data_IF_261265042848
#
_entry.id   IF_261265042848
#
_cell.length_a   1.000
_cell.length_b   1.000
_cell.length_c   1.000
_cell.angle_alpha   90.00
_cell.angle_beta   90.00
_cell.angle_gamma   90.00
#
_symmetry.space_group_name_H-M   'P 1'
#
loop_
_entity.id
_entity.type
_entity.pdbx_description
1 polymer ?
#
# COMPACT_ATOMS: atom_id res chain seq x y z
N UNK A 1 46.75 61.25 -12.23
CA UNK A 1 47.44 61.08 -10.81
C UNK A 1 46.45 59.67 -10.87
N UNK A 2 47.82 58.53 -10.04
CA UNK A 2 47.33 57.47 -9.69
C UNK A 2 47.70 57.79 -8.50
N UNK A 3 45.93 56.90 -7.79
CA UNK A 3 46.42 56.77 -6.08
C UNK A 3 46.68 55.41 -5.89
N UNK A 4 47.89 55.09 -5.11
CA UNK A 4 48.30 54.19 -5.01
C UNK A 4 47.98 53.70 -3.36
N UNK A 5 47.10 53.11 -3.44
CA UNK A 5 46.30 52.29 -2.27
C UNK A 5 47.29 51.06 -1.49
N UNK A 6 47.46 51.84 -0.44
CA UNK A 6 48.81 50.86 0.81
C UNK A 6 47.73 49.88 0.80
N UNK A 7 47.79 48.86 0.57
CA UNK A 7 47.64 47.56 0.86
C UNK A 7 48.47 46.77 2.15
N UNK A 8 47.26 47.11 3.36
CA UNK A 8 47.52 46.42 4.80
C UNK A 8 47.18 45.19 4.76
N UNK A 9 48.49 44.39 5.03
CA UNK A 9 48.42 42.82 5.60
C UNK A 9 47.75 42.58 7.14
N UNK A 10 47.02 41.47 6.67
CA UNK A 10 46.33 40.89 7.25
C UNK A 10 46.94 40.57 8.94
N UNK A 11 46.36 40.58 9.99
CA UNK A 11 46.97 40.27 11.31
C UNK A 11 46.45 38.88 11.77
N UNK A 12 47.62 38.52 12.39
CA UNK A 12 47.21 36.90 12.86
C UNK A 12 45.82 36.73 14.14
N UNK A 13 45.27 37.34 14.53
CA UNK A 13 44.43 37.44 15.46
C UNK A 13 42.94 37.76 14.53
N UNK A 14 43.25 38.14 13.58
CA UNK A 14 42.37 38.57 12.56
C UNK A 14 41.55 37.12 11.72
N UNK A 15 42.60 36.56 11.49
CA UNK A 15 43.37 34.74 10.91
C UNK A 15 42.20 33.91 11.97
N UNK A 16 42.74 34.14 13.24
CA UNK A 16 41.95 33.28 14.29
C UNK A 16 40.79 33.45 14.45
N UNK A 17 39.78 34.61 14.69
CA UNK A 17 38.72 35.22 14.55
C UNK A 17 37.74 34.87 13.07
N UNK A 18 38.79 34.64 12.02
CA UNK A 18 37.93 34.14 10.83
C UNK A 18 37.50 32.21 10.59
N UNK A 19 38.53 31.76 11.12
CA UNK A 19 38.72 30.51 11.32
C UNK A 19 37.73 29.78 12.22
N UNK A 20 37.90 30.65 13.23
CA UNK A 20 36.72 30.54 14.29
C UNK A 20 35.40 30.65 13.86
N UNK A 21 34.89 31.66 13.30
CA UNK A 21 33.95 32.11 12.51
C UNK A 21 33.34 31.30 11.29
N UNK A 22 34.08 30.95 10.89
CA UNK A 22 33.99 29.45 9.86
C UNK A 22 33.51 28.37 10.21
N UNK A 23 34.41 27.88 10.86
CA UNK A 23 33.98 26.50 11.65
C UNK A 23 32.59 26.68 12.49
N UNK A 24 32.39 27.58 13.32
CA UNK A 24 30.76 27.99 14.07
C UNK A 24 29.66 27.79 12.76
N UNK A 25 29.83 28.71 11.49
CA UNK A 25 29.21 28.39 10.21
C UNK A 25 29.17 27.27 9.39
N UNK A 26 29.87 26.69 9.20
CA UNK A 26 29.95 25.15 9.26
C UNK A 26 29.52 24.30 9.99
N UNK A 27 29.49 24.13 11.14
CA UNK A 27 28.99 23.13 11.98
C UNK A 27 27.06 23.59 12.04
N UNK A 28 26.76 24.90 12.15
CA UNK A 28 25.35 25.05 11.90
C UNK A 28 24.69 24.96 10.72
N UNK A 29 25.55 24.88 9.45
CA UNK A 29 25.05 24.25 7.97
C UNK A 29 24.93 23.05 7.99
N UNK A 30 25.97 22.32 8.44
CA UNK A 30 26.03 21.04 8.41
C UNK A 30 25.00 20.33 9.12
N UNK A 31 24.62 20.96 10.48
CA UNK A 31 23.57 20.47 11.32
C UNK A 31 22.35 20.33 10.83
N UNK A 32 22.31 21.71 10.14
CA UNK A 32 20.85 21.80 9.11
C UNK A 32 20.51 21.49 8.33
N UNK A 33 21.39 21.34 7.00
CA UNK A 33 21.79 20.89 5.89
C UNK A 33 21.37 18.99 5.90
N UNK A 34 22.15 18.30 6.27
CA UNK A 34 22.61 16.93 6.70
C UNK A 34 20.87 16.40 6.48
N UNK A 35 20.21 16.50 7.79
CA UNK A 35 19.14 16.16 8.31
C UNK A 35 17.64 16.20 7.06
N UNK A 36 17.87 16.99 6.56
CA UNK A 36 16.97 17.91 5.39
C UNK A 36 17.65 17.01 4.47
N UNK A 37 18.38 17.25 3.54
CA UNK A 37 18.95 15.49 3.06
C UNK A 37 18.03 14.58 2.98
N UNK A 38 18.04 13.99 4.22
CA UNK A 38 17.41 12.42 4.41
C UNK A 38 16.10 12.58 4.51
N UNK A 39 15.47 13.83 4.73
CA UNK A 39 13.87 13.40 4.32
C UNK A 39 13.34 13.93 3.40
N UNK A 40 14.16 14.36 2.60
CA UNK A 40 13.87 14.58 1.09
C UNK A 40 13.44 13.93 0.07
N UNK A 41 13.55 12.32 0.30
CA UNK A 41 13.52 11.10 -0.22
C UNK A 41 12.09 10.89 0.06
N UNK A 42 11.80 11.21 1.20
CA UNK A 42 10.34 10.51 2.46
C UNK A 42 8.58 11.20 1.08
N UNK A 43 8.86 12.14 0.59
CA UNK A 43 7.64 12.42 -0.59
C UNK A 43 7.90 11.70 -1.47
N UNK A 44 8.70 11.45 -1.98
CA UNK A 44 8.76 10.22 -3.12
C UNK A 44 8.16 8.84 -3.07
N UNK A 45 8.20 8.51 -2.04
CA UNK A 45 7.75 7.26 -1.95
C UNK A 45 6.55 7.36 -1.12
N UNK A 46 5.93 8.11 -0.20
CA UNK A 46 4.87 8.16 -0.64
C UNK A 46 4.16 8.93 -1.65
N UNK A 47 4.28 9.25 -2.67
CA UNK A 47 3.98 9.43 -4.10
C UNK A 47 3.33 8.19 -4.68
N UNK A 48 4.76 7.64 -4.65
CA UNK A 48 4.58 6.18 -4.90
C UNK A 48 3.70 4.78 -4.58
N UNK A 49 3.74 5.38 -2.99
CA UNK A 49 2.95 4.42 -2.35
C UNK A 49 1.26 4.82 -3.07
N UNK A 50 1.30 5.98 -3.01
CA UNK A 50 -0.01 6.52 -3.13
C UNK A 50 -0.64 5.40 -4.84
N UNK A 51 0.44 5.99 -5.76
CA UNK A 51 0.04 5.38 -6.94
C UNK A 51 -0.16 3.79 -6.78
N UNK A 52 0.49 3.07 -6.28
CA UNK A 52 0.39 1.56 -6.02
C UNK A 52 -1.19 0.87 -5.14
N UNK A 53 -1.39 2.24 -4.07
CA UNK A 53 -2.59 2.04 -3.61
C UNK A 53 -3.81 2.00 -4.91
N UNK A 54 -3.54 3.38 -5.78
CA UNK A 54 -4.38 3.32 -6.80
C UNK A 54 -4.92 2.22 -7.34
N UNK A 55 -3.54 1.74 -8.07
CA UNK A 55 -3.36 0.23 -8.94
C UNK A 55 -4.08 -0.37 -8.03
N UNK A 56 -3.83 -1.17 -7.25
CA UNK A 56 -4.30 -2.38 -6.28
C UNK A 56 -6.20 -2.06 -5.71
N UNK A 57 -6.22 -0.83 -5.69
CA UNK A 57 -7.68 0.09 -6.10
C UNK A 57 -8.49 -1.02 -7.06
N UNK A 58 -8.10 -0.09 -8.38
CA UNK A 58 -8.48 -0.20 -9.58
C UNK A 58 -8.79 -2.04 -9.88
N UNK A 59 -7.84 -2.69 -9.20
CA UNK A 59 -7.89 -4.05 -9.46
C UNK A 59 -9.19 -4.56 -8.57
N UNK A 60 -9.01 -4.31 -7.28
CA UNK A 60 -9.84 -4.92 -6.28
C UNK A 60 -11.45 -4.43 -6.52
N UNK A 61 -10.86 -3.46 -6.91
CA UNK A 61 -12.92 -2.33 -7.03
C UNK A 61 -13.72 -2.61 -8.56
N UNK A 62 -12.54 -3.16 -9.07
CA UNK A 62 -13.20 -3.54 -10.57
C UNK A 62 -13.90 -4.98 -10.49
N UNK A 63 -14.21 -5.72 -9.12
CA UNK A 63 -13.90 -7.00 -8.70
C UNK A 63 -15.38 -6.96 -8.35
N UNK A 64 -16.14 -7.83 -8.42
CA UNK A 64 -17.66 -8.25 -8.06
C UNK A 64 -17.87 -7.86 -6.58
N UNK A 65 -18.91 -7.19 -5.43
CA UNK A 65 -18.84 -7.43 -4.39
C UNK A 65 -18.83 -8.42 -3.58
N UNK A 66 -19.40 -9.59 -4.29
CA UNK A 66 -19.37 -10.85 -3.51
C UNK A 66 -19.45 -11.78 -4.62
N UNK A 67 -18.87 -13.10 -4.45
CA UNK A 67 -18.85 -14.11 -5.29
C UNK A 67 -20.55 -14.64 -5.89
N UNK A 68 -21.75 -14.94 -4.86
CA UNK A 68 -23.09 -14.78 -5.04
C UNK A 68 -23.22 -13.46 -5.57
N UNK A 69 -22.70 -11.99 -6.45
CA UNK A 69 -23.58 -11.74 -6.82
C UNK A 69 -23.10 -11.45 -8.39
N UNK A 70 -23.85 -10.70 -9.39
CA UNK A 70 -24.00 -10.75 -10.87
C UNK A 70 -21.86 -10.76 -11.01
N UNK A 71 -21.67 -11.40 -11.77
CA UNK A 71 -19.88 -11.33 -11.99
C UNK A 71 -20.01 -10.00 -13.16
N UNK A 72 -21.42 -9.49 -13.76
CA UNK A 72 -20.90 -8.26 -14.56
C UNK A 72 -21.33 -6.82 -13.81
N UNK A 73 -20.87 -6.92 -12.48
CA UNK A 73 -20.61 -5.36 -11.51
C UNK A 73 -22.10 -5.41 -10.72
N UNK A 74 -22.36 -6.76 -10.13
CA UNK A 74 -23.67 -6.38 -9.17
C UNK A 74 -24.90 -5.78 -9.79
N UNK A 75 -25.08 -6.18 -11.23
CA UNK A 75 -26.22 -5.05 -11.65
C UNK A 75 -27.50 -5.61 -11.81
N UNK A 76 -27.18 -6.78 -12.02
CA UNK A 76 -28.74 -7.76 -12.31
C UNK A 76 -29.13 -8.18 -11.04
N UNK A 77 -28.16 -9.05 -10.62
CA UNK A 77 -28.29 -9.57 -8.75
C UNK A 77 -27.44 -8.82 -8.15
N UNK A 78 -27.66 -9.19 -6.53
CA UNK A 78 -26.82 -8.72 -5.34
C UNK A 78 -27.14 -9.87 -4.69
N UNK A 79 -25.78 -10.36 -3.60
CA UNK A 79 -25.67 -10.94 -2.88
C UNK A 79 -26.96 -10.41 -1.48
N UNK A 80 -27.39 -11.58 -1.12
CA UNK A 80 -28.51 -11.23 -0.14
C UNK A 80 -29.79 -10.22 -0.17
N UNK A 81 -30.36 -10.16 -1.68
CA UNK A 81 -31.26 -9.30 -2.24
C UNK A 81 -32.45 -10.63 -2.91
N UNK A 82 -33.46 -10.27 -2.16
CA UNK A 82 -34.89 -11.31 -2.67
C UNK A 82 -35.58 -10.07 -4.10
N UNK A 83 -35.29 -11.04 -5.28
CA UNK A 83 -35.68 -10.98 -6.30
C UNK A 83 -37.10 -11.42 -6.27
N UNK A 84 -38.39 -10.94 -7.03
CA UNK A 84 -39.27 -12.02 -6.83
C UNK A 84 -39.11 -12.84 -8.31
N UNK A 85 -38.84 -14.48 -7.77
CA UNK A 85 -38.73 -15.18 -8.34
C UNK A 85 -37.42 -16.10 -8.40
N UNK A 86 -36.27 -15.55 -8.14
CA UNK A 86 -35.13 -16.13 -8.30
C UNK A 86 -34.61 -16.02 -6.67
N UNK A 87 -34.33 -16.79 -5.78
CA UNK A 87 -33.82 -17.14 -4.89
C UNK A 87 -32.02 -17.12 -5.34
N UNK A 88 -31.79 -15.74 -4.76
CA UNK A 88 -30.20 -15.75 -4.82
C UNK A 88 -29.64 -15.95 -3.65
N UNK A 89 -28.38 -16.31 -3.32
CA UNK A 89 -27.47 -16.69 -2.29
C UNK A 89 -27.03 -15.48 -1.52
N UNK A 90 -27.03 -15.95 -0.17
CA UNK A 90 -26.55 -15.47 1.05
C UNK A 90 -25.16 -14.52 0.56
N UNK A 91 -24.97 -13.40 0.69
CA UNK A 91 -23.49 -13.24 0.98
C UNK A 91 -22.09 -13.96 1.62
N UNK A 92 -21.61 -13.85 1.24
CA UNK A 92 -20.22 -14.17 2.13
C UNK A 92 -19.66 -13.57 3.24
N UNK A 93 -20.01 -14.90 4.50
CA UNK A 93 -20.36 -14.51 5.94
C UNK A 93 -18.85 -14.03 6.28
N UNK A 94 -18.68 -12.91 7.21
CA UNK A 94 -17.47 -11.85 7.29
C UNK A 94 -16.38 -12.70 8.06
N UNK A 95 -16.40 -14.37 8.45
CA UNK A 95 -15.76 -15.25 8.67
C UNK A 95 -15.37 -15.87 7.51
N UNK A 96 -15.37 -16.30 6.70
CA UNK A 96 -15.37 -16.82 5.39
C UNK A 96 -14.80 -16.06 4.56
N UNK A 97 -14.66 -14.92 4.96
CA UNK A 97 -13.78 -13.83 3.47
C UNK A 97 -12.56 -13.68 3.04
N UNK A 98 -12.51 -14.08 2.06
CA UNK A 98 -11.22 -14.44 1.34
C UNK A 98 -11.67 -15.60 0.18
N UNK A 99 -10.31 -16.24 -0.53
CA UNK A 99 -10.49 -17.46 -1.47
C UNK A 99 -11.44 -18.43 -1.02
N UNK A 100 -12.40 -18.74 -2.21
CA UNK A 100 -13.42 -19.72 -2.03
C UNK A 100 -13.01 -21.01 -2.30
N UNK A 101 -12.18 -21.11 -3.39
CA UNK A 101 -11.46 -22.20 -3.95
C UNK A 101 -10.39 -22.52 -4.03
N UNK A 102 -9.52 -23.61 -4.34
CA UNK A 102 -7.91 -23.30 -4.01
C UNK A 102 -7.22 -23.03 -5.74
N UNK A 103 -8.17 -22.56 -6.39
CA UNK A 103 -7.39 -21.96 -7.72
C UNK A 103 -7.49 -20.65 -7.54
N UNK A 104 -8.60 -19.69 -6.42
CA UNK A 104 -8.57 -18.70 -6.42
C UNK A 104 -7.38 -18.71 -5.29
N UNK A 105 -7.21 -19.13 -4.36
CA UNK A 105 -5.98 -19.41 -3.27
C UNK A 105 -4.70 -19.49 -4.44
N UNK A 106 -4.39 -20.33 -5.34
CA UNK A 106 -2.98 -20.07 -5.90
C UNK A 106 -3.20 -19.32 -6.87
N UNK A 107 -3.80 -18.76 -7.70
CA UNK A 107 -3.37 -17.87 -9.12
C UNK A 107 -4.95 -16.57 -8.35
N UNK A 108 -4.29 -14.96 -8.25
CA UNK A 108 -4.40 -13.71 -7.70
C UNK A 108 -5.50 -13.88 -9.62
N UNK A 109 -4.84 -14.11 -10.89
CA UNK A 109 -5.93 -13.65 -11.74
C UNK A 109 -7.26 -14.38 -11.92
N UNK A 110 -7.60 -15.49 -10.89
CA UNK A 110 -9.02 -16.08 -10.83
C UNK A 110 -9.87 -15.41 -9.38
N UNK A 111 -9.21 -14.33 -8.82
CA UNK A 111 -9.92 -13.32 -7.69
C UNK A 111 -11.25 -12.90 -8.57
N UNK A 112 -12.42 -13.24 -8.30
CA UNK A 112 -14.05 -13.14 -8.72
C UNK A 112 -14.33 -12.04 -7.85
N UNK A 113 -13.88 -11.68 -6.58
CA UNK A 113 -14.70 -10.94 -5.69
C UNK A 113 -13.67 -10.03 -4.99
N UNK A 114 -13.96 -8.96 -4.14
CA UNK A 114 -13.18 -8.33 -3.44
C UNK A 114 -12.19 -8.73 -2.37
N UNK A 115 -13.02 -9.94 -1.73
CA UNK A 115 -11.89 -10.26 -0.67
C UNK A 115 -11.19 -11.09 -0.67
N UNK A 116 -11.43 -11.96 -1.88
CA UNK A 116 -10.00 -12.81 -2.29
C UNK A 116 -9.12 -12.17 -2.17
N UNK A 117 -8.65 -10.75 -2.39
CA UNK A 117 -7.20 -10.21 -2.59
C UNK A 117 -6.99 -9.74 -0.82
N UNK A 118 -7.65 -10.57 0.24
CA UNK A 118 -6.93 -10.82 1.65
C UNK A 118 -5.92 -10.89 1.70
N UNK A 119 -4.79 -10.71 2.42
CA UNK A 119 -3.43 -10.91 3.01
C UNK A 119 -2.28 -10.20 1.87
N UNK A 120 -1.13 -10.53 2.63
CA UNK A 120 -0.27 -10.46 1.94
C UNK A 120 0.16 -10.46 1.14
N UNK A 121 0.86 -9.30 -0.15
CA UNK A 121 1.57 -9.32 -1.37
C UNK A 121 3.00 -8.40 -1.98
N UNK A 122 4.36 -9.81 -1.75
CA UNK A 122 5.19 -9.30 -1.65
C UNK A 122 5.70 -10.83 -2.17
N UNK A 123 7.47 -10.69 -1.72
CA UNK A 123 8.23 -11.88 -1.89
C UNK A 123 8.62 -12.64 -0.55
N UNK A 124 8.77 -13.94 -0.59
CA UNK A 124 8.91 -14.63 0.43
C UNK A 124 10.00 -14.73 1.59
N UNK A 125 10.61 -13.17 1.87
CA UNK A 125 11.36 -12.37 2.39
C UNK A 125 10.30 -11.58 3.25
N UNK A 126 9.61 -10.58 2.44
CA UNK A 126 8.54 -10.02 3.04
C UNK A 126 7.14 -10.36 3.84
N UNK A 127 6.61 -11.50 3.13
CA UNK A 127 5.39 -12.41 3.12
C UNK A 127 5.87 -13.83 3.40
N UNK A 128 6.20 -14.50 4.23
CA UNK A 128 7.23 -15.44 4.42
C UNK A 128 6.40 -16.81 4.89
N UNK A 129 4.98 -16.78 5.33
CA UNK A 129 3.78 -17.77 5.37
C UNK A 129 2.83 -17.42 4.42
N UNK A 130 3.23 -18.92 3.52
CA UNK A 130 2.17 -18.68 2.36
C UNK A 130 1.08 -19.50 3.01
N UNK A 131 -0.22 -18.73 2.02
CA UNK A 131 -1.45 -19.05 2.78
C UNK A 131 -1.84 -20.59 1.72
N UNK A 132 -2.47 -21.42 1.77
CA UNK A 132 -3.04 -22.73 1.66
C UNK A 132 -4.49 -22.94 2.35
N UNK A 133 -5.17 -22.78 0.93
CA UNK A 133 -6.76 -22.99 1.07
C UNK A 133 -7.26 -24.54 1.68
N UNK A 134 -8.16 -24.77 2.54
CA UNK A 134 -8.94 -25.75 2.84
C UNK A 134 -9.89 -25.79 2.89
N UNK A 135 -10.76 -26.93 2.02
CA UNK A 135 -11.90 -26.58 1.76
C UNK A 135 -13.04 -26.95 2.88
N UNK A 136 -12.39 -27.97 3.43
CA UNK A 136 -13.16 -28.52 5.32
C UNK A 136 -13.32 -28.26 6.12
N UNK A 137 -11.56 -27.65 6.11
CA UNK A 137 -11.42 -26.30 7.55
C UNK A 137 -10.80 -25.07 6.85
N UNK A 138 -11.78 -24.51 6.08
CA UNK A 138 -11.50 -23.16 5.68
C UNK A 138 -10.71 -21.97 6.80
N UNK A 139 -10.11 -21.11 7.23
CA UNK A 139 -8.83 -20.33 7.49
C UNK A 139 -9.39 -19.08 6.65
N UNK A 140 -9.53 -18.22 7.24
CA UNK A 140 -9.98 -16.64 6.31
C UNK A 140 -7.96 -16.12 6.16
N UNK A 141 -7.66 -15.75 5.02
CA UNK A 141 -5.93 -15.47 5.09
C UNK A 141 -6.09 -14.49 6.42
N UNK A 142 -5.00 -14.38 7.05
CA UNK A 142 -3.73 -13.50 8.08
C UNK A 142 -3.42 -12.47 6.85
N UNK A 143 -3.11 -10.95 7.66
CA UNK A 143 -2.46 -10.50 6.96
C UNK A 143 -0.99 -10.81 6.66
N UNK A 144 -0.26 -11.55 7.37
CA UNK A 144 1.23 -12.27 7.02
C UNK A 144 0.86 -13.23 6.25
N UNK A 145 -0.48 -13.67 5.86
CA UNK A 145 -0.09 -14.80 4.59
C UNK A 145 -0.21 -14.06 2.94
N UNK A 146 1.32 -15.16 2.51
CA UNK A 146 1.32 -14.64 1.41
C UNK A 146 0.25 -15.51 0.68
N UNK A 147 -0.11 -14.04 -0.46
CA UNK A 147 -1.27 -14.69 -1.40
C UNK A 147 -0.69 -14.58 -3.05
N UNK A 148 0.38 -13.74 -3.37
CA UNK A 148 1.20 -13.46 -4.31
C UNK A 148 2.00 -12.32 -4.28
N UNK A 149 3.10 -12.27 -5.32
CA UNK A 149 3.59 -11.26 -5.71
C UNK A 149 3.23 -9.71 -6.24
N UNK A 150 3.84 -8.31 -5.28
CA UNK A 150 2.93 -7.03 -5.99
C UNK A 150 2.95 -7.07 -7.25
N UNK A 151 3.43 -7.68 -8.02
CA UNK A 151 3.34 -7.80 -9.68
C UNK A 151 2.16 -7.97 -9.89
N UNK A 152 1.69 -9.30 -9.25
CA UNK A 152 0.38 -10.00 -9.65
C UNK A 152 -0.98 -9.04 -9.60
N UNK A 153 -1.12 -8.25 -8.81
CA UNK A 153 -1.64 -7.01 -8.54
C UNK A 153 -1.67 -5.90 -9.36
N UNK A 154 -0.46 -5.48 -9.70
CA UNK A 154 -0.15 -4.51 -10.69
C UNK A 154 0.85 -4.66 -11.38
N UNK A 155 0.81 -5.13 -12.77
CA UNK A 155 1.09 -5.77 -13.74
C UNK A 155 2.23 -4.78 -14.10
N UNK A 156 1.97 -3.47 -14.21
CA UNK A 156 2.82 -2.50 -14.68
C UNK A 156 4.25 -2.15 -14.16
N UNK A 157 4.33 -2.95 -12.77
CA UNK A 157 5.28 -2.37 -11.99
C UNK A 157 6.60 -3.43 -12.48
N UNK A 158 7.94 -2.83 -12.19
CA UNK A 158 8.94 -3.79 -12.23
C UNK A 158 9.56 -3.81 -11.19
N UNK A 159 9.84 -5.42 -10.48
CA UNK A 159 10.02 -6.47 -9.31
C UNK A 159 11.30 -5.20 -8.90
N UNK A 160 11.99 -4.87 -10.06
CA UNK A 160 13.55 -4.65 -9.48
C UNK A 160 13.33 -3.03 -9.09
N UNK A 161 12.28 -2.25 -9.62
CA UNK A 161 12.16 -1.01 -8.51
C UNK A 161 11.35 -0.65 -7.08
N UNK A 162 11.06 -2.33 -7.01
CA UNK A 162 9.74 -2.08 -5.98
C UNK A 162 10.63 -3.33 -5.08
N UNK A 163 11.38 -4.07 -5.18
CA UNK A 163 11.70 -5.43 -4.06
C UNK A 163 12.26 -4.96 -2.64
N UNK A 164 11.59 -4.16 -2.14
CA UNK A 164 11.47 -3.72 -0.72
C UNK A 164 10.02 -2.75 -0.31
N UNK A 165 9.16 -3.01 -1.05
CA UNK A 165 7.82 -2.30 -1.20
C UNK A 165 6.68 -3.78 -0.98
N UNK A 166 5.99 -3.84 -0.10
CA UNK A 166 5.15 -4.63 -0.31
C UNK A 166 3.63 -4.45 0.16
N UNK A 167 2.36 -4.75 -0.30
CA UNK A 167 1.38 -4.72 -0.01
C UNK A 167 0.61 -5.69 1.27
N UNK A 168 -0.20 -5.35 1.88
CA UNK A 168 -1.05 -5.81 3.10
C UNK A 168 -2.50 -5.38 2.96
N UNK A 169 -3.27 -6.53 2.24
CA UNK A 169 -4.73 -5.94 1.65
C UNK A 169 -5.60 -6.37 3.15
N UNK A 170 -6.22 -6.17 4.04
CA UNK A 170 -7.37 -6.27 4.60
C UNK A 170 -8.82 -5.82 4.03
N UNK A 171 -10.22 -6.71 4.07
CA UNK A 171 -11.23 -6.55 3.77
C UNK A 171 -12.14 -7.08 5.11
N UNK A 172 -12.85 -6.10 5.78
CA UNK A 172 -13.57 -5.82 6.67
C UNK A 172 -14.92 -5.60 6.29
N UNK A 173 -15.62 -7.02 6.21
CA UNK A 173 -17.28 -6.62 6.69
C UNK A 173 -17.90 -5.75 7.56
N UNK A 174 -18.22 -4.38 7.18
CA UNK A 174 -19.17 -3.60 8.00
C UNK A 174 -20.53 -3.78 7.93
N UNK A 175 -21.34 -4.23 7.40
CA UNK A 175 -22.98 -4.22 6.66
C UNK A 175 -23.48 -4.46 7.67
N UNK A 176 -24.67 -3.40 8.00
CA UNK A 176 -25.20 -2.53 9.05
C UNK A 176 -26.81 -2.78 8.21
N UNK A 177 -27.84 -3.36 8.29
CA UNK A 177 -28.98 -3.43 7.35
C UNK A 177 -29.71 -2.23 7.52
N UNK A 178 -29.74 -1.51 6.71
CA UNK A 178 -29.50 -1.93 5.17
C UNK A 178 -28.49 -1.47 4.43
N UNK A 179 -27.80 -1.40 4.98
CA UNK A 179 -26.73 -0.97 4.36
C UNK A 179 -25.18 -2.13 3.95
N UNK A 180 -25.48 -2.90 3.17
CA UNK A 180 -24.04 -3.84 3.00
C UNK A 180 -23.23 -2.96 2.04
N UNK A 181 -21.90 -3.04 3.32
CA UNK A 181 -20.61 -2.45 2.63
C UNK A 181 -19.37 -3.32 3.18
N UNK A 182 -18.44 -3.71 2.29
CA UNK A 182 -17.25 -3.86 2.95
C UNK A 182 -16.00 -2.63 2.61
N UNK A 183 -15.34 -2.89 3.98
CA UNK A 183 -14.05 -1.68 4.21
C UNK A 183 -12.97 -2.00 3.61
N UNK A 184 -12.09 -1.62 2.80
CA UNK A 184 -10.93 -2.71 1.73
C UNK A 184 -10.05 -1.41 2.52
N UNK A 185 -8.55 -2.32 3.41
CA UNK A 185 -7.86 -1.52 4.02
C UNK A 185 -6.41 -2.10 3.00
N UNK A 186 -5.63 -1.05 2.37
CA UNK A 186 -4.66 -1.44 1.75
C UNK A 186 -3.52 -0.71 2.37
N UNK A 187 -2.75 -1.64 2.82
CA UNK A 187 -1.51 -0.72 3.50
C UNK A 187 -0.05 -1.14 3.23
N UNK A 188 0.72 -0.14 2.40
CA UNK A 188 2.37 -0.22 1.83
C UNK A 188 3.09 0.16 2.39
N UNK A 189 3.94 -0.95 2.99
CA UNK A 189 5.36 -0.69 3.24
C UNK A 189 6.44 -0.61 2.82
N UNK A 190 6.67 0.64 2.68
CA UNK A 190 7.99 1.17 1.86
C UNK A 190 9.35 0.83 2.54
N UNK A 191 9.81 0.15 3.58
CA UNK A 191 10.64 -0.26 4.78
C UNK A 191 11.50 0.78 5.24
N UNK A 192 12.22 1.33 5.22
CA UNK A 192 12.51 2.18 6.30
C UNK A 192 12.00 3.40 5.87
N UNK A 193 11.04 4.02 4.90
CA UNK A 193 10.80 5.12 4.97
C UNK A 193 9.49 5.23 5.04
N UNK A 194 8.62 4.00 5.76
CA UNK A 194 7.67 4.57 6.55
C UNK A 194 6.31 3.34 6.01
N UNK A 195 5.19 3.01 6.81
CA UNK A 195 4.20 2.46 5.97
C UNK A 195 2.79 3.18 6.05
N UNK A 196 2.59 3.06 5.03
CA UNK A 196 1.49 3.92 4.44
C UNK A 196 -0.06 2.93 4.47
N UNK A 197 -1.08 3.85 5.02
CA UNK A 197 -2.43 3.31 5.07
C UNK A 197 -3.86 4.05 4.09
N UNK A 198 -4.37 3.33 3.47
CA UNK A 198 -5.51 3.60 2.24
C UNK A 198 -6.66 2.59 2.55
N UNK A 199 -7.57 3.58 2.49
CA UNK A 199 -9.29 2.96 2.32
C UNK A 199 -10.12 2.98 1.65
N UNK A 200 -10.50 2.33 0.88
CA UNK A 200 -11.45 1.99 0.26
C UNK A 200 -13.05 1.58 0.54
N UNK A 201 -14.20 1.87 0.31
CA UNK A 201 -15.13 1.39 0.39
C UNK A 201 -15.99 0.46 -1.01
N UNK A 202 -16.45 -0.88 -0.71
CA UNK A 202 -17.12 -1.57 -2.00
C UNK A 202 -18.63 -1.64 -1.05
N UNK A 203 -19.69 -0.61 -1.92
CA UNK A 203 -20.88 -1.08 -1.22
C UNK A 203 -21.77 -2.22 -2.30
N UNK A 204 -22.45 -3.05 -1.68
CA UNK A 204 -23.39 -3.77 -2.16
C UNK A 204 -24.74 -3.22 -2.78
N UNK A 205 -24.04 -1.83 -4.10
CA UNK A 205 -25.50 -1.38 -4.85
C UNK A 205 -24.85 -0.92 -6.42
#
# INVERSE_FOLDING_TARGET
MNTYIKQRGFTLIEGIITIVLLAIAMITLVSFLFPQVERSAVPQYQARSAAMADAIFNEILARQFDQNSDPNGDSVYRCDEDITQVKIDPCTLATRLGPDDPLEATNPAMANDVDDFIGCWGDTTQCSNPYTYNGNNYVKPSLTSRRGELTDLVPSLSTANYAHIYATINVEDMSESPKTLKKITVSVDAGRYGKYYYIAYRGNY
#
